data_IF_179023400534
#
_entry.id   IF_179023400534
#
_cell.length_a   1.000
_cell.length_b   1.000
_cell.length_c   1.000
_cell.angle_alpha   90.00
_cell.angle_beta   90.00
_cell.angle_gamma   90.00
#
_symmetry.space_group_name_H-M   'P 1'
#
loop_
_entity.id
_entity.type
_entity.pdbx_description
1 polymer ?
#
# COMPACT_ATOMS: atom_id res chain seq x y z
N UNK A 1 28.95 7.24 4.73
CA UNK A 1 28.29 6.75 3.84
C UNK A 1 27.47 5.23 5.06
N UNK A 2 26.78 5.43 6.12
CA UNK A 2 26.37 4.47 7.22
C UNK A 2 24.75 4.86 7.67
N UNK A 3 24.38 4.96 6.19
CA UNK A 3 22.77 5.59 6.44
C UNK A 3 21.62 4.16 6.53
N UNK A 4 22.19 2.60 6.23
CA UNK A 4 20.94 1.72 5.75
C UNK A 4 20.75 1.52 7.02
N UNK A 5 21.18 1.39 8.11
CA UNK A 5 21.40 1.03 9.22
C UNK A 5 20.40 0.48 10.19
N UNK A 6 19.41 2.08 10.51
CA UNK A 6 18.46 2.31 11.36
C UNK A 6 17.39 1.48 11.84
N UNK A 7 16.47 1.47 10.75
CA UNK A 7 15.29 0.51 10.74
C UNK A 7 15.67 -1.02 10.98
N UNK A 8 16.56 -1.34 9.75
CA UNK A 8 17.42 -3.03 10.56
C UNK A 8 17.85 -2.96 12.04
N UNK A 9 17.99 -1.66 13.22
CA UNK A 9 18.45 -1.42 14.19
C UNK A 9 17.22 -1.52 15.02
N UNK A 10 16.05 -0.81 14.61
CA UNK A 10 15.14 -1.04 15.70
C UNK A 10 14.49 -2.30 15.94
N UNK A 11 14.21 -3.04 14.39
CA UNK A 11 14.08 -4.33 14.79
C UNK A 11 15.29 -5.40 15.25
N UNK A 12 16.41 -5.39 14.99
CA UNK A 12 17.50 -6.26 15.41
C UNK A 12 17.97 -5.30 16.81
N UNK A 13 17.69 -4.60 17.78
CA UNK A 13 17.80 -4.64 19.22
C UNK A 13 17.13 -5.46 19.98
N UNK A 14 15.77 -6.49 19.86
CA UNK A 14 15.03 -7.24 20.30
C UNK A 14 15.35 -8.50 19.74
N UNK A 15 16.15 -9.18 19.27
CA UNK A 15 16.44 -10.23 18.20
C UNK A 15 16.79 -11.15 19.23
N UNK A 16 16.98 -10.81 20.50
CA UNK A 16 16.83 -12.15 21.54
C UNK A 16 15.98 -12.30 22.11
N UNK A 17 14.58 -12.28 21.90
CA UNK A 17 13.56 -12.74 22.46
C UNK A 17 12.25 -13.51 21.36
N UNK A 18 12.55 -13.64 20.42
CA UNK A 18 11.85 -13.79 19.69
C UNK A 18 11.91 -15.35 19.29
N UNK A 19 11.03 -16.38 19.87
CA UNK A 19 10.83 -17.01 19.14
C UNK A 19 10.36 -17.72 17.87
N UNK A 20 11.25 -18.81 17.33
CA UNK A 20 11.11 -18.70 15.79
C UNK A 20 9.61 -18.97 14.95
N UNK A 21 9.08 -18.31 15.66
CA UNK A 21 7.73 -17.88 15.00
C UNK A 21 7.92 -16.51 13.72
N UNK A 22 7.84 -16.83 12.66
CA UNK A 22 8.02 -15.15 11.72
C UNK A 22 6.65 -15.17 11.21
N UNK A 23 6.52 -13.82 11.60
CA UNK A 23 5.52 -13.40 11.64
C UNK A 23 4.30 -13.35 10.19
N UNK A 24 3.16 -13.15 10.47
CA UNK A 24 2.15 -12.36 8.74
C UNK A 24 2.30 -10.75 9.12
N UNK A 25 2.64 -10.73 7.31
CA UNK A 25 2.70 -9.51 6.65
C UNK A 25 1.74 -9.20 5.77
N UNK A 26 0.83 -7.81 6.21
CA UNK A 26 0.12 -7.13 5.33
C UNK A 26 0.50 -5.86 5.22
N UNK A 27 0.73 -5.32 3.62
CA UNK A 27 0.94 -4.29 3.25
C UNK A 27 -0.10 -3.54 2.37
N UNK A 28 -1.00 -2.73 3.40
CA UNK A 28 -1.73 -1.80 3.13
C UNK A 28 -1.32 -0.79 2.53
N UNK A 29 -1.72 -0.64 1.20
CA UNK A 29 -0.98 0.46 -0.16
C UNK A 29 -2.34 1.03 -0.62
N UNK A 30 -2.37 2.47 -0.41
CA UNK A 30 -3.85 2.92 -1.10
C UNK A 30 -3.24 3.92 -2.36
N UNK A 31 -4.01 4.57 -3.08
CA UNK A 31 -3.78 5.06 -4.73
C UNK A 31 -4.34 6.52 -4.33
N UNK A 32 -2.96 6.96 -4.29
CA UNK A 32 -3.70 8.64 -4.34
C UNK A 32 -4.05 9.24 -2.96
N UNK A 33 -3.35 8.81 -1.51
CA UNK A 33 -3.72 9.09 -0.27
C UNK A 33 -2.98 9.90 0.40
N UNK A 34 -2.94 11.32 0.42
CA UNK A 34 -2.48 12.31 0.96
C UNK A 34 -2.16 12.36 2.39
N UNK A 35 -0.93 12.50 3.08
CA UNK A 35 -0.29 12.83 4.25
C UNK A 35 -1.41 13.27 4.97
N UNK A 36 -1.99 14.66 4.40
CA UNK A 36 -3.19 15.12 5.04
C UNK A 36 -4.43 14.28 4.99
N UNK A 37 -4.56 13.64 4.24
CA UNK A 37 -6.00 12.97 4.66
C UNK A 37 -6.27 11.71 5.48
N UNK A 38 -5.98 12.03 6.65
CA UNK A 38 -5.94 10.85 8.25
C UNK A 38 -6.46 11.92 9.22
N UNK A 39 -7.49 11.75 10.44
CA UNK A 39 -7.67 12.17 10.98
C UNK A 39 -6.73 11.69 12.21
N UNK A 40 -5.91 11.25 11.85
CA UNK A 40 -4.71 11.02 13.19
C UNK A 40 -3.80 12.50 12.41
N UNK A 41 -3.55 12.87 11.63
CA UNK A 41 -2.92 13.95 10.67
C UNK A 41 -3.63 15.37 11.04
N UNK A 42 -4.98 15.32 11.84
CA UNK A 42 -5.72 16.62 11.70
C UNK A 42 -6.63 17.25 10.77
N UNK A 43 -7.13 16.27 9.59
CA UNK A 43 -7.83 16.73 8.87
C UNK A 43 -9.24 16.96 9.04
N UNK A 44 -9.24 18.34 8.88
CA UNK A 44 -10.96 19.02 9.55
C UNK A 44 -12.27 18.41 9.39
N UNK A 45 -12.39 17.30 8.17
CA UNK A 45 -13.81 16.42 8.38
C UNK A 45 -13.50 15.06 7.92
N UNK A 46 -12.76 15.08 7.75
CA UNK A 46 -12.56 13.67 6.99
C UNK A 46 -11.89 12.64 8.74
N UNK A 47 -13.15 11.30 8.27
CA UNK A 47 -12.69 10.13 9.52
C UNK A 47 -12.25 9.18 8.90
N UNK A 48 -11.30 8.63 9.52
CA UNK A 48 -10.36 7.59 9.05
C UNK A 48 -10.14 6.79 10.53
N UNK A 49 -11.61 6.56 11.78
CA UNK A 49 -11.34 5.86 12.33
C UNK A 49 -10.39 4.38 13.09
N UNK A 50 -10.26 3.59 11.71
CA UNK A 50 -9.56 2.37 11.85
C UNK A 50 -8.24 2.22 11.62
N UNK A 51 -7.86 3.45 10.52
CA UNK A 51 -6.23 4.29 10.22
C UNK A 51 -5.70 4.40 11.69
N UNK A 52 -6.48 5.58 12.15
CA UNK A 52 -6.41 5.98 13.48
C UNK A 52 -6.24 4.99 14.85
N UNK A 53 -6.85 4.24 14.72
CA UNK A 53 -6.72 2.87 15.00
C UNK A 53 -5.35 2.36 14.98
N UNK A 54 -5.31 2.28 13.78
CA UNK A 54 -3.66 1.55 13.38
C UNK A 54 -2.43 2.45 14.25
N UNK A 55 -2.40 3.83 13.81
CA UNK A 55 -1.70 4.68 14.18
C UNK A 55 -1.27 4.90 15.92
N UNK A 56 -2.46 4.65 16.29
CA UNK A 56 -2.52 4.20 18.32
C UNK A 56 -1.87 2.82 18.77
N UNK A 57 -2.39 1.93 18.01
CA UNK A 57 -1.56 0.38 18.29
C UNK A 57 -0.67 0.58 17.83
N UNK A 58 0.25 1.29 17.47
CA UNK A 58 1.69 1.50 16.55
C UNK A 58 2.16 2.58 16.44
N UNK A 59 3.00 2.46 15.17
CA UNK A 59 4.04 3.57 14.87
C UNK A 59 3.68 4.49 13.75
N UNK A 60 3.43 5.86 14.14
CA UNK A 60 3.48 6.40 12.91
C UNK A 60 4.68 7.68 12.25
N UNK A 61 4.86 7.04 11.30
CA UNK A 61 6.50 7.59 11.13
C UNK A 61 6.25 8.62 9.36
N UNK A 62 6.43 9.97 10.01
CA UNK A 62 6.13 10.98 9.59
C UNK A 62 7.26 11.36 8.15
N UNK A 63 8.17 10.68 8.21
CA UNK A 63 8.92 10.96 6.96
C UNK A 63 9.86 9.97 6.06
N UNK A 64 8.63 9.56 5.85
CA UNK A 64 8.35 8.31 4.82
C UNK A 64 8.11 9.16 3.63
N UNK A 65 9.35 8.73 2.79
CA UNK A 65 8.94 8.95 1.47
C UNK A 65 8.70 7.93 0.26
N UNK A 66 8.26 7.89 -0.72
CA UNK A 66 7.48 6.84 -2.38
C UNK A 66 8.69 7.30 -2.75
N UNK A 67 9.02 6.74 -4.16
CA UNK A 67 10.36 6.75 -5.09
C UNK A 67 9.80 7.84 -6.00
N UNK A 68 8.44 7.82 -6.57
CA UNK A 68 8.26 9.08 -7.69
C UNK A 68 6.54 9.65 -6.95
N UNK A 69 5.91 10.62 -7.80
CA UNK A 69 4.70 11.39 -7.42
C UNK A 69 3.84 10.39 -8.19
N UNK A 70 3.50 9.42 -8.68
CA UNK A 70 3.07 8.35 -9.24
C UNK A 70 3.27 7.30 -9.18
N UNK A 71 2.02 6.27 -9.28
CA UNK A 71 1.66 4.84 -9.17
C UNK A 71 2.88 3.87 -9.91
N UNK A 72 3.23 3.43 -11.13
CA UNK A 72 3.97 2.13 -11.35
C UNK A 72 5.37 2.42 -10.77
N UNK A 73 6.04 3.77 -11.19
CA UNK A 73 7.28 3.56 -10.57
C UNK A 73 7.26 3.77 -8.61
N UNK A 74 6.65 3.93 -7.97
CA UNK A 74 6.51 3.30 -6.85
C UNK A 74 6.21 2.53 -6.47
N UNK A 75 5.33 1.56 -7.08
CA UNK A 75 4.90 0.25 -7.33
C UNK A 75 6.27 -0.16 -6.96
N UNK A 76 6.92 -0.08 -8.24
CA UNK A 76 7.86 -0.94 -8.71
C UNK A 76 8.96 -0.25 -7.92
N UNK A 77 9.36 0.55 -7.00
CA UNK A 77 9.93 0.84 -5.73
C UNK A 77 9.96 -0.22 -4.31
N UNK A 78 8.24 0.30 -4.36
CA UNK A 78 8.11 -1.03 -3.09
C UNK A 78 8.37 -2.62 -3.25
N UNK A 79 8.42 -2.73 -4.68
CA UNK A 79 8.26 -4.17 -4.96
C UNK A 79 9.97 -5.04 -5.02
N UNK A 80 10.24 -3.83 -5.77
CA UNK A 80 11.78 -4.34 -5.72
C UNK A 80 13.06 -4.08 -5.40
N UNK A 81 12.96 -2.63 -4.10
CA UNK A 81 13.95 -2.08 -2.67
C UNK A 81 14.85 -1.39 -4.06
N UNK A 82 14.67 -1.07 -5.38
CA UNK A 82 15.26 -0.24 -6.17
C UNK A 82 14.91 0.88 -6.91
N UNK A 83 15.06 2.00 -6.86
CA UNK A 83 14.65 3.55 -7.82
C UNK A 83 14.10 2.82 -8.86
N UNK A 84 13.06 3.36 -9.52
CA UNK A 84 12.31 2.78 -10.21
C UNK A 84 13.33 3.36 -11.96
N UNK A 85 13.82 4.21 -11.92
CA UNK A 85 15.16 5.16 -12.94
C UNK A 85 15.73 3.39 -13.24
N UNK A 86 16.32 2.53 -12.19
CA UNK A 86 16.80 1.58 -12.82
C UNK A 86 16.40 0.76 -13.79
N UNK A 87 15.02 0.68 -14.05
CA UNK A 87 14.04 -0.14 -15.01
C UNK A 87 13.69 0.88 -16.32
N UNK A 88 14.00 1.87 -15.83
CA UNK A 88 13.49 2.85 -17.04
C UNK A 88 11.69 3.10 -16.77
N UNK A 89 11.79 3.33 -15.69
CA UNK A 89 9.98 3.51 -15.52
C UNK A 89 9.56 4.50 -14.24
N UNK A 90 9.76 5.79 -15.18
CA UNK A 90 9.34 7.02 -14.87
C UNK A 90 8.11 7.56 -14.47
N UNK A 91 7.19 6.98 -15.34
CA UNK A 91 5.52 7.27 -15.52
C UNK A 91 5.10 6.19 -15.33
N UNK A 92 3.63 6.29 -15.11
CA UNK A 92 2.81 5.09 -14.76
C UNK A 92 2.45 4.37 -15.83
N UNK A 93 1.98 3.05 -16.07
CA UNK A 93 1.86 2.09 -17.26
C UNK A 93 0.59 2.43 -17.93
N UNK A 94 1.00 3.02 -18.85
CA UNK A 94 -0.12 3.05 -19.92
C UNK A 94 -0.64 1.96 -20.67
N UNK A 95 -0.68 2.15 -22.43
CA UNK A 95 -1.24 1.77 -23.47
C UNK A 95 0.58 1.72 -24.37
N UNK A 96 0.94 0.80 -24.78
CA UNK A 96 1.96 0.42 -25.37
C UNK A 96 2.61 1.59 -26.19
N UNK A 97 2.01 2.39 -27.33
CA UNK A 97 2.10 3.63 -27.70
C UNK A 97 3.12 4.61 -26.68
N UNK A 98 2.07 4.77 -25.82
CA UNK A 98 2.16 5.68 -24.74
C UNK A 98 3.24 5.42 -24.00
N UNK A 99 3.63 4.24 -23.77
CA UNK A 99 4.89 3.27 -22.81
C UNK A 99 6.34 3.94 -23.96
N UNK A 100 6.35 3.46 -25.06
CA UNK A 100 6.75 3.76 -25.81
C UNK A 100 7.55 5.41 -26.24
N UNK A 101 6.76 5.87 -26.16
CA UNK A 101 6.65 7.85 -26.67
C UNK A 101 7.85 7.73 -25.25
N UNK A 102 7.23 7.71 -23.74
CA UNK A 102 8.09 8.14 -22.84
C UNK A 102 9.65 7.32 -22.59
N UNK A 103 9.82 6.14 -23.72
CA UNK A 103 10.88 5.16 -23.53
C UNK A 103 10.81 4.21 -22.30
N UNK A 104 9.48 3.75 -21.60
CA UNK A 104 9.54 3.19 -20.36
C UNK A 104 9.09 1.41 -21.31
N UNK A 105 9.56 0.85 -20.55
CA UNK A 105 9.08 -0.97 -20.97
C UNK A 105 7.36 -0.94 -20.74
N UNK A 106 7.13 -1.96 -21.43
CA UNK A 106 5.15 -1.74 -20.89
C UNK A 106 4.70 -2.65 -19.64
N UNK A 107 6.02 -3.01 -18.41
CA UNK A 107 5.39 -3.66 -17.64
C UNK A 107 6.86 -3.81 -16.74
N UNK A 108 6.88 -4.15 -15.64
CA UNK A 108 8.31 -4.08 -15.08
C UNK A 108 8.61 -6.01 -15.02
N UNK A 109 9.91 -5.62 -15.16
CA UNK A 109 10.43 -7.30 -16.04
C UNK A 109 10.42 -8.24 -14.31
N UNK A 110 9.53 -9.43 -14.62
CA UNK A 110 9.48 -10.50 -13.76
C UNK A 110 10.61 -11.10 -13.16
N UNK A 111 11.90 -10.68 -13.86
CA UNK A 111 12.98 -11.30 -13.28
C UNK A 111 13.44 -9.99 -12.10
N UNK A 112 13.09 -8.84 -12.22
CA UNK A 112 13.84 -7.60 -10.79
C UNK A 112 13.60 -9.15 -9.76
N UNK A 113 14.28 -8.07 -8.71
CA UNK A 113 14.68 -9.11 -7.33
C UNK A 113 13.13 -8.23 -7.06
N UNK A 114 12.23 -9.22 -5.99
CA UNK A 114 11.08 -8.98 -5.78
C UNK A 114 10.82 -9.44 -4.27
N UNK A 115 10.03 -8.63 -3.31
CA UNK A 115 10.05 -8.91 -2.20
C UNK A 115 8.77 -9.90 -2.14
N UNK A 116 7.97 -10.11 -2.95
CA UNK A 116 7.24 -11.27 -3.10
C UNK A 116 7.72 -12.47 -3.69
N UNK A 117 8.78 -12.56 -4.48
CA UNK A 117 9.54 -13.72 -4.45
C UNK A 117 11.00 -13.85 -2.92
N UNK A 118 11.18 -13.25 -2.62
CA UNK A 118 12.24 -13.37 -1.68
C UNK A 118 11.24 -14.41 -0.47
N UNK A 119 10.34 -13.35 -0.27
CA UNK A 119 9.33 -13.77 0.92
C UNK A 119 8.34 -15.75 0.16
N UNK A 120 8.05 -15.85 -0.68
CA UNK A 120 7.84 -17.11 -1.03
C UNK A 120 8.76 -18.23 -0.88
N UNK A 121 10.08 -17.85 -1.08
CA UNK A 121 11.31 -18.53 -1.15
C UNK A 121 11.41 -18.74 0.26
N UNK A 122 11.22 -17.93 0.90
CA UNK A 122 11.44 -18.28 2.30
C UNK A 122 10.12 -18.48 3.06
N UNK A 123 9.53 -19.22 2.17
CA UNK A 123 8.09 -20.40 3.09
C UNK A 123 6.54 -19.77 3.17
N UNK A 124 6.67 -18.06 2.65
CA UNK A 124 5.80 -17.63 2.95
C UNK A 124 4.92 -18.08 1.98
N UNK A 125 3.14 -17.85 2.11
CA UNK A 125 2.38 -18.31 1.35
C UNK A 125 1.85 -16.69 0.86
N UNK A 126 1.71 -16.09 -0.55
CA UNK A 126 2.11 -14.86 -0.59
C UNK A 126 0.78 -14.07 -1.96
N UNK A 127 0.12 -13.19 -1.55
CA UNK A 127 -1.22 -12.44 -2.18
C UNK A 127 -0.86 -11.24 -2.71
N UNK A 128 -1.57 -10.76 -3.63
CA UNK A 128 -2.09 -9.46 -4.41
C UNK A 128 -3.42 -9.13 -4.24
N UNK A 129 -4.05 -8.43 -3.92
CA UNK A 129 -5.54 -7.94 -3.83
C UNK A 129 -5.17 -6.61 -4.11
N UNK A 130 -6.26 -5.80 -4.73
CA UNK A 130 -6.29 -4.81 -5.60
C UNK A 130 -5.75 -4.04 -6.76
N UNK A 131 -5.43 -3.29 -6.91
CA UNK A 131 -4.46 -2.38 -7.85
C UNK A 131 -3.17 -3.47 -8.02
N UNK A 132 -3.10 -3.46 -9.41
CA UNK A 132 -1.40 -4.03 -9.71
C UNK A 132 -0.58 -2.96 -10.11
N UNK A 133 -0.63 -2.58 -11.58
CA UNK A 133 -0.22 -1.30 -12.24
C UNK A 133 0.96 -1.45 -12.36
N UNK A 134 1.52 -2.68 -12.28
CA UNK A 134 3.21 -3.11 -12.75
C UNK A 134 3.19 -3.49 -14.10
N UNK A 135 2.43 -3.22 -14.77
CA UNK A 135 1.27 -3.28 -16.28
C UNK A 135 0.13 -2.30 -15.95
N UNK A 136 -0.66 -2.98 -17.11
CA UNK A 136 -1.76 -2.09 -17.51
C UNK A 136 -2.73 -3.00 -18.08
N UNK A 137 -4.21 -3.08 -17.79
CA UNK A 137 -4.97 -3.92 -18.50
C UNK A 137 -4.83 -3.63 -20.32
N UNK A 138 -4.61 -2.82 -20.26
CA UNK A 138 -4.37 -2.18 -22.15
C UNK A 138 -3.39 -3.27 -22.80
N UNK A 139 -2.43 -3.46 -21.92
CA UNK A 139 -1.50 -4.47 -22.52
C UNK A 139 -1.70 -5.91 -22.13
N UNK A 140 -2.69 -6.58 -23.10
CA UNK A 140 -3.13 -8.35 -23.16
C UNK A 140 -2.14 -9.50 -22.83
N UNK A 141 -0.97 -9.30 -23.34
CA UNK A 141 0.47 -10.22 -23.19
C UNK A 141 1.10 -10.02 -22.22
N UNK A 142 1.12 -8.91 -21.18
CA UNK A 142 1.44 -8.79 -20.31
C UNK A 142 1.32 -9.73 -18.87
N UNK A 143 2.93 -10.04 -18.09
CA UNK A 143 2.98 -11.05 -17.08
C UNK A 143 2.31 -10.50 -16.30
N UNK A 144 1.48 -12.07 -15.76
CA UNK A 144 0.16 -11.97 -14.45
C UNK A 144 1.00 -11.73 -13.14
N UNK A 145 0.35 -11.35 -12.55
CA UNK A 145 0.97 -11.34 -10.86
C UNK A 145 1.25 -12.32 -10.84
N UNK A 146 1.16 -13.71 -10.74
CA UNK A 146 2.07 -15.12 -10.33
C UNK A 146 3.09 -14.85 -10.97
N UNK A 147 3.55 -14.45 -12.07
CA UNK A 147 5.02 -14.07 -12.87
C UNK A 147 6.01 -13.50 -11.60
N UNK A 148 5.58 -12.71 -10.60
CA UNK A 148 6.17 -11.86 -9.59
C UNK A 148 6.15 -12.95 -8.26
N UNK A 149 6.56 -13.92 -8.27
CA UNK A 149 6.38 -14.58 -6.95
C UNK A 149 5.14 -14.36 -5.67
N UNK A 150 3.65 -14.21 -6.78
CA UNK A 150 2.33 -13.99 -5.87
C UNK A 150 1.88 -15.50 -6.41
N UNK A 151 1.57 -16.45 -4.76
CA UNK A 151 0.22 -18.05 -4.84
C UNK A 151 -0.50 -17.35 -5.09
N UNK A 152 -1.16 -16.35 -5.15
CA UNK A 152 -2.62 -16.07 -5.10
C UNK A 152 -3.10 -14.40 -5.29
N UNK A 153 -4.08 -14.17 -6.28
CA UNK A 153 -4.42 -12.75 -6.56
C UNK A 153 -5.76 -12.67 -7.27
N UNK A 154 -6.49 -11.45 -6.66
CA UNK A 154 -7.40 -10.77 -7.05
C UNK A 154 -6.83 -9.28 -7.68
N UNK A 155 -6.51 -8.78 -9.01
CA UNK A 155 -5.88 -7.47 -9.21
C UNK A 155 -6.70 -7.29 -10.25
N UNK A 156 -6.89 -5.33 -9.89
CA UNK A 156 -7.46 -5.18 -11.65
C UNK A 156 -6.02 -4.33 -12.11
N UNK A 157 -6.28 -3.48 -13.06
CA UNK A 157 -5.06 -2.88 -14.11
C UNK A 157 -3.89 -4.00 -14.05
N UNK A 158 -3.92 -5.07 -14.76
CA UNK A 158 -3.18 -6.07 -14.98
C UNK A 158 -3.75 -6.78 -16.16
N UNK A 159 -3.33 -7.38 -16.88
CA UNK A 159 -4.31 -8.55 -18.01
C UNK A 159 -4.54 -9.77 -17.31
N UNK A 160 -5.89 -10.15 -17.87
CA UNK A 160 -6.38 -11.07 -17.67
C UNK A 160 -8.11 -10.42 -17.03
N UNK A 161 -8.34 -11.56 -16.08
CA UNK A 161 -9.43 -10.99 -15.65
C UNK A 161 -9.50 -9.32 -14.82
N UNK A 162 -10.41 -8.72 -14.23
CA UNK A 162 -9.94 -7.51 -13.32
C UNK A 162 -10.84 -8.27 -12.04
N UNK A 163 -10.55 -7.70 -10.94
CA UNK A 163 -11.53 -8.27 -9.33
C UNK A 163 -12.75 -6.69 -9.17
N UNK A 164 -13.55 -6.69 -8.36
CA UNK A 164 -14.08 -5.80 -8.41
C UNK A 164 -13.58 -4.33 -7.21
N UNK A 165 -13.34 -3.52 -7.51
CA UNK A 165 -11.81 -2.78 -6.79
C UNK A 165 -12.50 -3.00 -4.90
N UNK A 166 -13.51 -3.19 -4.67
CA UNK A 166 -14.11 -3.11 -3.46
C UNK A 166 -14.27 -4.77 -2.56
N UNK A 167 -13.27 -5.43 -3.48
CA UNK A 167 -12.89 -7.25 -2.83
C UNK A 167 -11.47 -7.51 -2.37
N UNK A 168 -11.01 -6.42 -2.48
CA UNK A 168 -9.73 -6.87 -1.73
C UNK A 168 -9.40 -7.01 -0.58
N UNK A 169 -10.41 -6.90 0.45
CA UNK A 169 -10.48 -7.31 2.18
C UNK A 169 -11.25 -8.91 2.34
N UNK A 170 -11.96 -8.86 1.01
CA UNK A 170 -13.01 -9.62 1.44
C UNK A 170 -12.30 -10.98 0.65
N UNK A 171 -11.26 -10.57 0.28
CA UNK A 171 -10.28 -11.72 -0.75
C UNK A 171 -9.69 -12.41 -0.11
N UNK A 172 -8.87 -11.26 0.58
CA UNK A 172 -7.99 -11.05 1.89
C UNK A 172 -8.34 -12.12 3.17
N UNK A 173 -9.26 -12.05 3.56
CA UNK A 173 -9.84 -12.99 5.11
C UNK A 173 -9.68 -14.10 4.68
N UNK A 174 -10.55 -14.82 3.63
CA UNK A 174 -9.97 -16.68 3.34
C UNK A 174 -9.00 -16.85 2.75
N UNK A 175 -7.86 -15.84 2.28
CA UNK A 175 -6.69 -16.55 2.37
C UNK A 175 -5.70 -16.54 3.41
N UNK A 176 -5.99 -15.72 4.48
CA UNK A 176 -5.39 -15.62 5.77
C UNK A 176 -5.79 -16.94 7.07
N UNK A 177 -7.48 -17.06 6.59
CA UNK A 177 -7.40 -18.50 7.00
C UNK A 177 -6.60 -19.65 6.46
N UNK A 178 -6.70 -19.97 5.31
CA UNK A 178 -6.06 -21.15 4.54
C UNK A 178 -4.94 -20.81 4.65
N UNK A 179 -4.01 -19.57 4.99
CA UNK A 179 -2.70 -20.00 5.15
C UNK A 179 -2.56 -20.45 6.63
N UNK A 180 -3.37 -20.34 7.35
CA UNK A 180 -3.23 -20.29 9.12
C UNK A 180 -3.93 -21.42 9.24
N UNK A 181 -4.35 -22.27 8.29
CA UNK A 181 -4.61 -23.69 8.21
C UNK A 181 -3.38 -24.84 8.15
N UNK A 182 -2.62 -24.16 6.90
CA UNK A 182 -1.53 -24.88 6.45
C UNK A 182 -0.21 -24.58 7.52
N UNK A 183 -0.70 -23.76 8.56
CA UNK A 183 0.69 -23.50 8.98
C UNK A 183 1.89 -22.67 8.62
N UNK A 184 1.08 -21.98 7.85
CA UNK A 184 2.00 -20.99 7.14
C UNK A 184 1.97 -19.51 7.46
N UNK A 185 3.38 -19.04 7.47
CA UNK A 185 2.99 -17.66 7.45
C UNK A 185 2.84 -16.99 6.13
N UNK A 186 2.00 -15.67 6.20
CA UNK A 186 1.36 -15.24 4.90
C UNK A 186 2.31 -13.34 4.77
N UNK A 187 1.96 -13.15 3.13
CA UNK A 187 2.59 -12.27 3.07
C UNK A 187 1.35 -11.63 1.68
N UNK A 188 0.26 -10.22 2.58
CA UNK A 188 -0.22 -9.97 1.50
C UNK A 188 -0.10 -8.41 0.79
N UNK A 189 0.12 -7.87 -0.42
CA UNK A 189 -0.09 -6.83 -0.67
C UNK A 189 -1.58 -6.27 -0.74
N UNK A 190 -1.75 -5.54 -0.02
CA UNK A 190 -3.36 -5.22 -0.06
C UNK A 190 -3.41 -3.99 -0.49
N UNK A 191 -3.58 -3.58 -2.05
CA UNK A 191 -3.11 -2.19 -2.46
C UNK A 191 -4.81 -1.57 -3.53
N UNK A 192 -5.27 -1.27 -2.39
CA UNK A 192 -6.67 -0.37 -2.38
C UNK A 192 -6.43 0.51 -3.80
N UNK A 193 -7.64 0.70 -4.09
CA UNK A 193 -7.85 2.00 -5.22
C UNK A 193 -8.04 2.69 -4.58
N UNK A 194 -9.33 3.31 -3.47
CA UNK A 194 -9.00 4.55 -2.68
C UNK A 194 -7.79 5.43 -2.25
N UNK A 195 -7.70 6.77 -2.77
CA UNK A 195 -9.07 7.49 -3.07
C UNK A 195 -8.61 7.50 -4.70
N UNK A 196 -7.76 7.10 -5.25
CA UNK A 196 -8.33 7.24 -6.77
C UNK A 196 -9.36 7.42 -7.89
N UNK A 197 -9.51 8.32 -8.50
CA UNK A 197 -10.59 8.10 -9.91
C UNK A 197 -10.71 6.62 -10.58
N UNK A 198 -11.82 6.03 -10.73
CA UNK A 198 -13.11 7.33 -10.31
C UNK A 198 -13.47 7.16 -8.79
N UNK A 199 -13.86 7.81 -8.86
CA UNK A 199 -14.51 7.89 -6.74
C UNK A 199 -15.68 7.10 -7.00
N UNK A 200 -15.33 6.07 -6.07
CA UNK A 200 -16.80 5.09 -5.85
C UNK A 200 -17.69 5.12 -4.71
N UNK A 201 -18.93 5.69 -4.46
CA UNK A 201 -18.77 6.37 -3.22
C UNK A 201 -20.32 5.31 -2.75
N UNK A 202 -20.20 5.07 -1.62
CA UNK A 202 -21.40 4.61 -1.10
C UNK A 202 -22.72 5.94 -0.87
N UNK A 203 -23.82 5.85 -1.17
CA UNK A 203 -24.72 6.74 -0.67
C UNK A 203 -24.82 7.37 0.72
N UNK A 204 -25.12 6.04 1.05
CA UNK A 204 -25.00 6.54 2.63
C UNK A 204 -23.80 6.42 3.85
N UNK A 205 -22.48 6.28 3.09
CA UNK A 205 -21.49 6.61 4.14
C UNK A 205 -21.31 8.36 3.21
N UNK A 206 -22.08 8.54 2.56
CA UNK A 206 -21.89 10.02 1.56
C UNK A 206 -23.02 10.61 2.71
N UNK A 207 -24.37 10.15 3.30
CA UNK A 207 -25.13 11.13 4.05
C UNK A 207 -24.56 11.39 5.27
N UNK A 208 -23.54 10.65 5.98
CA UNK A 208 -22.80 11.24 6.80
C UNK A 208 -22.26 12.79 6.42
N UNK A 209 -22.05 12.81 5.58
CA UNK A 209 -21.31 14.29 5.44
C UNK A 209 -22.06 15.37 4.08
N UNK A 210 -23.26 15.12 4.83
CA UNK A 210 -24.71 16.00 4.49
C UNK A 210 -24.25 17.57 4.32
N UNK A 211 -23.62 18.07 5.34
CA UNK A 211 -23.13 20.00 5.62
C UNK A 211 -21.96 20.05 5.12
N UNK A 212 -20.97 18.82 4.09
CA UNK A 212 -20.25 19.37 3.44
C UNK A 212 -20.52 20.26 1.97
N UNK A 213 -19.93 20.43 1.25
CA UNK A 213 -20.37 20.70 -0.89
C UNK A 213 -20.02 19.20 -0.97
N UNK A 214 -20.83 19.03 -2.33
CA UNK A 214 -20.85 18.07 -3.10
C UNK A 214 -19.82 16.85 -3.16
N UNK A 215 -18.93 17.62 -3.80
CA UNK A 215 -17.45 17.39 -3.74
C UNK A 215 -16.18 16.67 -2.74
N UNK A 216 -16.66 17.46 -1.97
CA UNK A 216 -16.02 17.15 -0.23
C UNK A 216 -16.28 16.09 0.60
N UNK A 217 -18.48 15.92 -0.08
CA UNK A 217 -18.91 15.00 0.91
C UNK A 217 -18.29 13.75 -0.16
N UNK A 218 -18.60 13.63 -1.24
CA UNK A 218 -18.00 12.61 -2.35
C UNK A 218 -16.41 12.33 -2.13
N UNK A 219 -15.69 12.96 -1.64
CA UNK A 219 -14.12 12.69 -1.15
C UNK A 219 -14.30 12.25 0.02
N UNK A 220 -14.84 12.10 1.00
CA UNK A 220 -14.87 12.18 2.55
C UNK A 220 -15.69 10.64 2.79
N UNK A 221 -16.67 10.27 1.94
CA UNK A 221 -17.26 9.22 2.21
C UNK A 221 -16.94 8.04 0.71
N UNK A 222 -15.51 8.55 0.26
CA UNK A 222 -14.64 7.47 -0.09
C UNK A 222 -13.67 7.14 0.32
N UNK A 223 -13.08 7.98 1.59
CA UNK A 223 -12.10 7.25 2.13
C UNK A 223 -12.62 7.16 3.24
N UNK A 224 -13.47 7.22 4.01
CA UNK A 224 -14.23 6.22 4.65
C UNK A 224 -14.67 5.09 4.21
N UNK A 225 -15.20 5.06 3.23
CA UNK A 225 -15.36 3.62 2.68
C UNK A 225 -13.95 2.80 2.82
N UNK A 226 -13.31 3.04 2.44
CA UNK A 226 -11.96 2.12 2.59
C UNK A 226 -11.69 2.35 3.51
N UNK A 227 -11.10 3.11 4.51
CA UNK A 227 -11.23 2.49 6.41
C UNK A 227 -11.70 1.74 7.10
N UNK A 228 -13.42 1.76 6.32
CA UNK A 228 -14.20 1.03 7.10
C UNK A 228 -13.74 -0.68 6.88
N UNK A 229 -13.26 -0.73 5.47
CA UNK A 229 -12.74 -1.84 4.97
C UNK A 229 -11.19 -2.61 5.61
N UNK A 230 -10.49 -1.20 5.84
CA UNK A 230 -9.41 -1.79 6.80
C UNK A 230 -9.89 -1.95 7.87
N UNK A 231 -10.82 -1.67 8.48
CA UNK A 231 -11.53 -1.72 9.91
C UNK A 231 -11.92 -3.50 9.79
N UNK A 232 -12.73 -4.06 9.10
CA UNK A 232 -13.25 -5.17 8.82
C UNK A 232 -11.81 -6.28 8.74
N UNK A 233 -10.65 -5.57 8.44
CA UNK A 233 -9.75 -6.49 8.44
C UNK A 233 -8.69 -6.80 9.40
N UNK A 234 -8.70 -5.06 10.05
CA UNK A 234 -8.20 -5.51 11.61
C UNK A 234 -8.77 -6.39 12.70
N UNK A 235 -10.18 -6.27 12.40
CA UNK A 235 -11.48 -6.90 13.02
C UNK A 235 -11.21 -8.14 13.00
N UNK A 236 -11.02 -8.74 11.50
CA UNK A 236 -10.75 -9.97 10.94
C UNK A 236 -9.60 -10.47 12.19
N UNK A 237 -8.64 -10.48 11.74
CA UNK A 237 -7.08 -10.47 12.80
C UNK A 237 -7.52 -10.52 14.17
N UNK A 238 -8.12 -9.81 14.57
CA UNK A 238 -8.59 -10.12 15.62
C UNK A 238 -9.79 -11.41 16.59
N UNK A 239 -10.78 -11.27 15.74
CA UNK A 239 -11.42 -12.81 15.86
C UNK A 239 -10.94 -13.61 15.16
N UNK A 240 -9.34 -13.91 14.28
CA UNK A 240 -9.00 -15.31 14.30
C UNK A 240 -7.99 -15.61 15.43
N UNK A 241 -7.69 -14.64 16.18
CA UNK A 241 -6.45 -14.58 16.99
C UNK A 241 -5.00 -14.57 17.01
N UNK A 242 -4.62 -13.29 15.35
CA UNK A 242 -3.64 -13.63 15.23
C UNK A 242 -2.71 -12.36 15.12
N UNK A 243 -3.54 -11.21 15.71
CA UNK A 243 -2.91 -9.88 15.50
C UNK A 243 -1.21 -9.40 16.26
N UNK A 244 -1.42 -10.78 17.11
CA UNK A 244 0.14 -9.77 17.86
C UNK A 244 1.29 -10.62 16.91
N UNK A 245 1.16 -11.33 15.94
CA UNK A 245 1.41 -12.38 14.83
C UNK A 245 1.61 -11.66 13.78
N UNK A 246 1.30 -10.19 13.71
CA UNK A 246 0.76 -9.91 12.06
C UNK A 246 1.67 -8.59 12.52
N UNK A 247 2.55 -8.04 11.40
CA UNK A 247 2.89 -7.05 11.05
C UNK A 247 1.97 -6.62 9.80
N UNK A 248 1.30 -5.11 10.14
CA UNK A 248 0.31 -4.56 9.25
C UNK A 248 1.17 -3.18 8.89
N UNK A 249 1.33 -2.81 7.82
CA UNK A 249 1.65 -1.79 7.16
C UNK A 249 0.64 -0.94 6.73
N UNK A 250 0.25 0.50 6.43
CA UNK A 250 -0.58 1.38 5.55
C UNK A 250 0.64 2.28 5.40
N UNK A 251 0.22 2.70 4.09
CA UNK A 251 0.71 3.84 3.44
C UNK A 251 -0.09 3.94 1.98
N UNK A 252 0.43 4.84 1.15
CA UNK A 252 0.10 5.05 -0.13
C UNK A 252 1.30 5.14 -0.96
N UNK A 253 1.34 5.19 -2.50
CA UNK A 253 2.01 5.14 -3.48
C UNK A 253 2.01 6.46 -4.21
N UNK A 254 1.60 7.48 -4.15
CA UNK A 254 1.96 9.08 -4.04
C UNK A 254 1.13 9.92 -3.13
N UNK A 255 1.21 10.83 -2.89
CA UNK A 255 0.66 12.28 -2.72
C UNK A 255 -0.63 12.59 -3.39
N UNK A 256 -1.36 12.94 -3.19
CA UNK A 256 -3.32 13.05 -3.53
C UNK A 256 -3.22 13.59 -4.64
N UNK A 257 -3.72 13.12 -5.35
CA UNK A 257 -4.42 13.90 -6.65
C UNK A 257 -5.09 15.44 -6.44
N UNK A 258 -5.08 16.30 -7.33
CA UNK A 258 -5.31 17.61 -6.80
C UNK A 258 -6.76 17.65 -8.46
N UNK A 259 -7.97 18.06 -8.17
CA UNK A 259 -9.17 18.69 -9.10
C UNK A 259 -8.61 20.22 -9.50
N UNK A 260 -8.28 20.44 -10.83
CA UNK A 260 -8.19 21.50 -11.20
C UNK A 260 -9.43 22.40 -10.51
N UNK A 261 -9.18 24.05 -10.32
CA UNK A 261 -9.86 24.89 -9.51
C UNK A 261 -11.06 24.98 -10.50
N UNK A 262 -12.56 24.85 -10.08
CA UNK A 262 -13.87 25.14 -11.20
C UNK A 262 -13.97 23.95 -11.90
N UNK A 263 -13.18 22.40 -11.86
CA UNK A 263 -13.43 21.16 -12.13
C UNK A 263 -14.73 21.20 -12.24
N UNK A 264 -15.74 20.73 -13.37
CA UNK A 264 -17.01 20.09 -12.49
C UNK A 264 -17.24 19.02 -12.28
N UNK A 265 -18.08 18.98 -11.46
CA UNK A 265 -18.07 17.20 -10.67
C UNK A 265 -18.84 16.52 -11.84
N UNK A 266 -18.58 15.32 -12.58
CA UNK A 266 -18.59 14.58 -13.46
C UNK A 266 -18.49 12.56 -13.23
N UNK A 267 -19.18 12.22 -13.95
CA UNK A 267 -19.06 10.82 -13.94
C UNK A 267 -17.67 10.29 -15.32
N UNK A 268 -16.61 9.56 -14.74
CA UNK A 268 -15.89 9.11 -15.55
C UNK A 268 -16.07 7.84 -15.50
N UNK A 269 -15.31 6.62 -16.27
CA UNK A 269 -15.16 5.55 -16.62
C UNK A 269 -14.10 5.07 -16.55
N UNK A 270 -13.89 4.15 -15.88
CA UNK A 270 -12.43 3.04 -16.12
C UNK A 270 -12.60 2.11 -16.31
N UNK A 271 -11.78 1.43 -17.48
CA UNK A 271 -11.87 0.04 -17.96
C UNK A 271 -11.76 -1.03 -16.64
N UNK A 272 -11.02 -0.88 -15.75
CA UNK A 272 -10.61 -1.92 -14.54
C UNK A 272 -11.14 -1.62 -13.48
N UNK A 273 -12.06 -0.05 -13.06
CA UNK A 273 -12.98 0.20 -11.93
C UNK A 273 -14.24 0.77 -12.36
N UNK A 274 -14.74 1.11 -13.42
CA UNK A 274 -16.32 1.01 -14.10
C UNK A 274 -16.13 2.47 -13.62
N UNK A 275 -17.56 3.16 -13.40
CA UNK A 275 -18.40 4.41 -13.38
C UNK A 275 -18.17 4.75 -12.13
N UNK A 276 -17.55 5.91 -11.97
CA UNK A 276 -17.80 6.86 -10.64
C UNK A 276 -17.43 8.34 -11.31
N UNK A 277 -17.23 9.17 -9.70
CA UNK A 277 -16.91 10.46 -9.98
C UNK A 277 -15.52 10.68 -10.50
N UNK A 278 -15.71 12.07 -11.44
CA UNK A 278 -13.81 11.91 -11.83
C UNK A 278 -13.42 13.02 -10.53
N UNK A 279 -12.49 13.43 -11.38
CA UNK A 279 -10.99 14.54 -10.94
C UNK A 279 -11.92 16.01 -10.11
N UNK A 280 -13.10 16.20 -10.32
CA UNK A 280 -13.95 17.04 -10.25
C UNK A 280 -14.55 16.91 -8.22
N UNK A 281 -13.83 15.91 -8.61
CA UNK A 281 -14.58 15.16 -6.69
C UNK A 281 -12.82 15.04 -6.00
N UNK A 282 -11.54 15.14 -6.16
CA UNK A 282 -10.42 15.32 -6.26
C UNK A 282 -10.33 16.33 -5.10
N UNK A 283 -10.69 16.12 -3.68
CA UNK A 283 -9.91 17.12 -2.69
C UNK A 283 -8.97 16.83 -1.58
N UNK A 284 -8.47 15.88 -1.95
CA UNK A 284 -7.36 14.94 -0.77
C UNK A 284 -6.64 16.60 -0.57
N UNK A 285 -5.75 16.48 0.62
CA UNK A 285 -4.66 17.34 0.98
C UNK A 285 -3.56 17.10 1.60
N UNK A 286 -2.11 17.84 1.57
CA UNK A 286 -0.68 17.17 1.76
C UNK A 286 -0.17 17.50 3.45
N UNK A 287 -1.39 18.22 3.87
CA UNK A 287 -1.19 18.64 5.48
C UNK A 287 0.25 19.65 5.16
N UNK A 288 0.20 20.55 4.13
CA UNK A 288 1.29 21.46 4.43
C UNK A 288 2.37 21.12 3.63
N UNK A 289 2.23 19.93 3.20
CA UNK A 289 3.36 19.45 2.26
C UNK A 289 3.59 20.16 0.77
N UNK A 290 4.05 20.78 -0.39
CA UNK A 290 4.51 21.73 -1.40
C UNK A 290 4.26 20.25 -2.30
N UNK A 291 3.27 20.85 -3.27
CA UNK A 291 2.59 20.40 -4.49
C UNK A 291 2.17 18.99 -4.08
N UNK A 292 1.34 18.64 -5.41
CA UNK A 292 0.38 17.51 -5.27
C UNK A 292 0.82 16.10 -5.73
N UNK A 293 0.47 15.04 -6.16
CA UNK A 293 0.51 13.66 -6.74
C UNK A 293 1.36 14.47 -8.51
N UNK A 294 1.88 13.86 -9.31
CA UNK A 294 3.34 13.85 -10.09
C UNK A 294 4.57 14.76 -10.17
N UNK A 295 4.36 15.13 -8.85
CA UNK A 295 5.58 15.96 -8.29
C UNK A 295 6.53 15.35 -7.48
N UNK A 296 7.80 15.63 -7.38
CA UNK A 296 8.66 14.85 -6.89
C UNK A 296 9.35 15.98 -5.14
N UNK A 297 8.13 16.87 -5.28
CA UNK A 297 7.98 17.60 -3.78
C UNK A 297 7.32 16.76 -2.68
N UNK A 298 7.65 17.55 -1.81
CA UNK A 298 7.37 16.40 -0.55
C UNK A 298 5.59 16.25 -0.44
N UNK A 299 4.69 16.90 -1.22
CA UNK A 299 3.52 16.91 -1.30
C UNK A 299 3.23 15.54 -2.27
N UNK A 300 3.97 14.93 -3.22
CA UNK A 300 3.65 14.08 -4.24
C UNK A 300 4.29 12.94 -3.46
N UNK A 301 5.14 12.80 -2.42
CA UNK A 301 6.31 11.31 -2.24
C UNK A 301 6.35 11.29 -1.34
N UNK A 302 5.94 12.77 0.14
CA UNK A 302 5.85 12.09 1.41
C UNK A 302 4.39 12.31 1.64
N UNK A 303 3.93 10.60 2.04
CA UNK A 303 2.74 10.10 1.94
C UNK A 303 2.88 9.44 3.66
N UNK A 304 1.45 9.25 4.33
CA UNK A 304 1.35 8.25 5.29
C UNK A 304 2.26 7.23 5.51
N UNK A 305 2.60 6.42 6.55
CA UNK A 305 3.48 5.56 6.87
C UNK A 305 3.32 5.12 8.29
N UNK A 306 2.29 3.94 8.50
CA UNK A 306 1.87 4.13 10.17
C UNK A 306 2.46 2.03 10.22
N UNK A 307 2.92 1.84 10.68
CA UNK A 307 3.25 -0.04 10.97
C UNK A 307 2.83 -0.07 12.52
N UNK A 308 2.17 -1.16 12.35
CA UNK A 308 1.61 -2.15 13.48
C UNK A 308 2.18 -2.95 13.92
N UNK A 309 2.74 -3.70 14.87
CA UNK A 309 2.99 -5.06 15.41
C UNK A 309 3.24 -5.21 16.92
N UNK A 310 1.89 -5.80 17.57
CA UNK A 310 2.28 -5.73 19.00
C UNK A 310 3.24 -6.34 19.55
N UNK A 311 3.89 -5.61 21.02
CA UNK A 311 4.64 -5.96 21.12
C UNK A 311 6.10 -6.16 20.56
N UNK A 312 6.32 -5.58 19.34
CA UNK A 312 7.63 -5.46 18.44
C UNK A 312 7.36 -4.24 17.96
N UNK A 313 6.34 -3.31 17.81
CA UNK A 313 6.39 -1.86 17.31
C UNK A 313 6.28 -1.14 18.65
N UNK A 314 6.65 0.01 19.09
CA UNK A 314 5.99 0.84 20.15
C UNK A 314 4.20 1.27 19.45
N UNK A 315 3.90 1.10 20.14
CA UNK A 315 2.08 1.59 20.11
C UNK A 315 2.12 2.99 20.64
N UNK A 316 1.57 3.80 19.98
CA UNK A 316 1.01 5.26 20.32
C UNK A 316 2.46 6.33 20.02
N UNK A 317 3.59 5.64 19.61
CA UNK A 317 4.53 6.32 19.07
C UNK A 317 4.25 7.01 17.54
N UNK A 318 4.42 8.88 17.59
CA UNK A 318 4.66 9.35 16.72
C UNK A 318 6.36 9.63 16.37
N UNK A 319 6.69 9.05 15.28
CA UNK A 319 7.72 9.10 14.68
C UNK A 319 9.02 10.36 13.67
N UNK A 320 9.26 11.35 13.97
CA UNK A 320 9.63 12.30 13.14
C UNK A 320 11.04 12.62 13.00
N UNK A 321 11.74 11.52 13.41
CA UNK A 321 13.33 11.82 13.25
C UNK A 321 13.62 10.77 11.93
N UNK A 322 13.65 9.86 12.07
CA UNK A 322 13.36 8.89 11.28
C UNK A 322 13.30 9.18 10.16
N UNK A 323 14.04 8.74 9.03
CA UNK A 323 14.09 9.01 7.60
C UNK A 323 13.92 7.86 6.55
N UNK A 324 12.17 7.41 6.25
CA UNK A 324 12.34 6.01 6.01
C UNK A 324 12.01 6.48 3.94
N UNK A 325 12.57 5.50 3.40
CA UNK A 325 12.35 5.71 1.76
C UNK A 325 11.84 3.95 1.29
N UNK A 326 10.37 4.42 0.38
CA UNK A 326 10.04 3.09 0.11
C UNK A 326 11.29 1.88 -0.75
N UNK A 327 12.11 2.44 -0.94
CA UNK A 327 13.13 1.43 -1.39
C UNK A 327 13.98 0.65 -0.15
N UNK A 328 13.59 1.50 1.22
CA UNK A 328 14.61 0.23 2.24
C UNK A 328 13.72 -1.10 2.58
N UNK A 329 12.12 -0.75 2.59
CA UNK A 329 11.48 -2.06 2.09
C UNK A 329 12.12 -3.42 2.49
N UNK A 330 12.13 -3.66 0.71
CA UNK A 330 12.96 -4.79 0.50
C UNK A 330 14.22 -5.20 0.97
N UNK A 331 15.13 -4.45 1.45
CA UNK A 331 16.75 -4.51 2.37
C UNK A 331 16.27 -4.93 3.35
N UNK A 332 15.32 -4.18 4.20
CA UNK A 332 14.49 -4.57 5.60
C UNK A 332 14.13 -5.80 5.99
N UNK A 333 13.11 -6.24 4.97
CA UNK A 333 12.35 -7.82 5.00
C UNK A 333 13.52 -8.66 5.12
N UNK A 334 14.47 -8.43 3.95
CA UNK A 334 15.46 -9.72 3.22
C UNK A 334 16.53 -9.85 4.86
N UNK A 335 16.76 -8.68 4.92
CA UNK A 335 17.91 -8.54 6.44
C UNK A 335 17.30 -9.26 7.47
N UNK A 336 16.17 -9.28 7.92
CA UNK A 336 15.04 -9.28 8.74
C UNK A 336 15.05 -11.14 8.26
N UNK A 337 14.50 -11.84 7.43
CA UNK A 337 14.65 -12.96 7.03
C UNK A 337 15.73 -13.76 7.46
N UNK A 338 16.74 -12.90 7.04
CA UNK A 338 18.86 -13.64 6.89
C UNK A 338 19.02 -13.34 8.54
N UNK A 339 18.81 -13.10 9.27
CA UNK A 339 18.54 -13.03 10.38
C UNK A 339 17.92 -14.58 11.37
N UNK A 340 16.63 -14.44 10.78
CA UNK A 340 15.77 -15.40 11.53
C UNK A 340 16.25 -16.54 11.17
N UNK A 341 17.01 -16.54 10.11
CA UNK A 341 17.21 -18.52 9.34
C UNK A 341 18.42 -18.63 9.79
N UNK A 342 19.54 -17.94 10.09
CA UNK A 342 20.79 -17.80 11.06
C UNK A 342 21.15 -18.48 12.34
N UNK A 343 19.82 -17.71 12.76
CA UNK A 343 19.78 -18.36 13.99
C UNK A 343 18.79 -20.12 14.45
N UNK A 344 18.23 -20.14 13.66
CA UNK A 344 17.82 -21.63 13.26
C UNK A 344 18.44 -22.72 13.29
N UNK A 345 19.20 -22.51 11.89
CA UNK A 345 20.85 -23.06 12.20
C UNK A 345 22.11 -23.39 13.11
N UNK A 346 21.97 -22.42 13.71
CA UNK A 346 22.95 -22.44 15.20
C UNK A 346 22.38 -22.95 16.08
N UNK A 347 21.09 -23.31 16.13
CA UNK A 347 20.74 -24.15 17.67
C UNK A 347 20.33 -25.62 17.39
N UNK A 348 21.01 -25.89 16.08
CA UNK A 348 20.76 -27.37 15.58
C UNK A 348 21.85 -28.50 15.64
N UNK A 349 23.23 -27.18 15.40
CA UNK A 349 24.34 -28.22 15.95
C UNK A 349 25.03 -28.01 17.43
#
# INVERSE_FOLDING_TARGET
MKFSVFFSFLISLYSGLWGDKRPNIIFIFADDWGWGDLGCHGHPYLKTPNIDRLASEGTDFHRFSVASGVCSPSRTAVMTGHFPARYSIDGHFAWVPSNQKRNMPDWLNPQAPLLTRFLQEAGYATAHYGKWHLANDMIPDSPLPTAYGIDEYGAFNCAGPQMFVHDDVKMALPFIERSRELGKPFFINLWMHEPHTPFHVDPKLQAEFSELDEADAIYAATLLHADTRIGELLNGLDEIGITDDTLVIFSSDNGPARGAPNTPLSLTYDTATGLGYGLGAAKGITGGRKEYKGSLMEGGIGVPFIARWPGKIPAGKVDQTNIISAVDLVPTFVNWLKSTFLQTTAQTV
#
